data_IF_780926482104
#
_entry.id   IF_780926482104
#
_cell.length_a   1.000
_cell.length_b   1.000
_cell.length_c   1.000
_cell.angle_alpha   90.00
_cell.angle_beta   90.00
_cell.angle_gamma   90.00
#
_symmetry.space_group_name_H-M   'P 1'
#
loop_
_entity.id
_entity.type
_entity.pdbx_description
1 polymer ?
#
# COMPACT_ATOMS: atom_id res chain seq x y z
N UNK A 1 -8.28 16.14 0.58
CA UNK A 1 -7.17 14.73 -0.09
C UNK A 1 -7.23 13.79 0.82
N UNK A 2 -7.06 14.05 1.98
CA UNK A 2 -7.46 12.52 3.05
C UNK A 2 -8.76 12.47 2.95
N UNK A 3 -9.83 12.90 3.10
CA UNK A 3 -11.45 12.18 2.81
C UNK A 3 -11.46 11.37 1.56
N UNK A 4 -10.93 12.12 0.48
CA UNK A 4 -10.74 11.17 -0.36
C UNK A 4 -9.86 9.64 -0.63
N UNK A 5 -9.00 10.01 0.17
CA UNK A 5 -8.00 8.55 0.40
C UNK A 5 -9.04 7.75 0.97
N UNK A 6 -9.47 8.55 2.02
CA UNK A 6 -10.09 7.54 3.28
C UNK A 6 -11.94 6.73 2.39
N UNK A 7 -11.84 7.59 1.54
CA UNK A 7 -13.54 6.74 0.67
C UNK A 7 -12.71 5.72 0.02
N UNK A 8 -11.92 5.66 -0.67
CA UNK A 8 -11.05 4.40 -1.29
C UNK A 8 -11.08 3.11 -0.16
N UNK A 9 -10.52 3.04 0.83
CA UNK A 9 -10.35 2.54 1.37
C UNK A 9 -11.58 2.17 2.28
N UNK A 10 -12.26 2.68 2.66
CA UNK A 10 -13.53 2.57 3.22
C UNK A 10 -14.67 1.63 2.27
N UNK A 11 -14.11 1.83 0.54
CA UNK A 11 -15.10 1.03 -0.27
C UNK A 11 -14.33 0.01 -0.18
N UNK A 12 -13.52 -0.40 -0.01
CA UNK A 12 -12.93 -1.61 -0.07
C UNK A 12 -12.91 -2.55 0.99
N UNK A 13 -13.20 -1.71 2.04
CA UNK A 13 -13.39 -2.67 3.41
C UNK A 13 -14.82 -2.50 3.60
N UNK A 14 -15.45 -2.48 2.59
CA UNK A 14 -17.29 -2.61 2.00
C UNK A 14 -17.17 -3.41 1.35
N UNK A 15 -16.03 -4.03 0.76
CA UNK A 15 -16.68 -5.25 -0.07
C UNK A 15 -15.91 -6.43 -0.18
N UNK A 16 -14.80 -6.59 1.17
CA UNK A 16 -13.80 -7.83 1.22
C UNK A 16 -13.48 -7.84 2.87
N UNK A 17 -13.64 -8.48 3.58
CA UNK A 17 -13.55 -9.20 4.87
C UNK A 17 -11.93 -9.00 4.83
N UNK A 18 -11.41 -8.07 5.51
CA UNK A 18 -9.83 -7.88 6.12
C UNK A 18 -9.50 -8.49 7.17
N UNK A 19 -8.25 -8.94 7.35
CA UNK A 19 -7.50 -9.75 8.94
C UNK A 19 -5.91 -9.35 8.57
N UNK A 20 -5.65 -9.40 9.98
CA UNK A 20 -4.25 -8.81 10.43
C UNK A 20 -3.02 -9.12 9.64
N UNK A 21 -3.55 -10.64 9.17
CA UNK A 21 -2.52 -11.25 8.21
C UNK A 21 -2.76 -11.03 6.96
N UNK A 22 -3.73 -10.41 6.39
CA UNK A 22 -3.67 -10.14 5.48
C UNK A 22 -2.64 -8.67 4.52
N UNK A 23 -2.25 -8.98 3.28
CA UNK A 23 -1.62 -7.87 2.87
C UNK A 23 -2.40 -7.23 1.96
N UNK A 24 -2.19 -5.37 2.39
CA UNK A 24 -2.80 -4.68 1.00
C UNK A 24 -1.29 -3.78 0.40
N UNK A 25 -1.70 -3.95 -0.72
CA UNK A 25 -0.27 -3.26 -1.34
C UNK A 25 -1.01 -2.43 -1.93
N UNK A 26 -0.28 -0.79 -1.88
CA UNK A 26 -0.18 0.53 -2.56
C UNK A 26 1.28 0.35 -3.53
N UNK A 27 0.92 0.73 -5.25
CA UNK A 27 1.83 1.04 -5.99
C UNK A 27 2.26 2.31 -6.16
N UNK A 28 3.53 3.15 -5.91
CA UNK A 28 3.14 4.47 -6.18
C UNK A 28 2.41 5.17 -4.56
N UNK A 29 2.81 4.34 -3.48
CA UNK A 29 2.35 4.66 -2.51
C UNK A 29 2.57 6.04 -1.53
N UNK A 30 3.91 6.88 -2.35
CA UNK A 30 4.02 8.13 -1.66
C UNK A 30 4.33 8.03 -0.03
N UNK A 31 4.04 9.18 0.24
CA UNK A 31 3.72 8.92 1.87
C UNK A 31 3.17 8.62 2.46
N UNK A 32 2.89 7.51 2.16
CA UNK A 32 1.76 6.49 2.84
C UNK A 32 0.68 6.74 3.17
N UNK A 33 -0.29 7.67 2.74
CA UNK A 33 -1.36 8.26 3.44
C UNK A 33 -2.62 7.23 3.02
N UNK A 34 -2.87 6.85 1.83
CA UNK A 34 -3.70 6.00 1.73
C UNK A 34 -3.84 4.72 2.42
N UNK A 35 -2.30 4.21 2.63
CA UNK A 35 -2.22 2.75 3.56
C UNK A 35 -2.69 3.30 4.83
N UNK A 36 -2.64 4.00 5.40
CA UNK A 36 -2.88 4.65 7.23
C UNK A 36 -4.22 5.13 7.41
N UNK A 37 -5.12 4.96 5.77
CA UNK A 37 -6.21 5.08 6.08
C UNK A 37 -7.13 3.95 5.80
N UNK A 38 -6.78 2.54 6.43
CA UNK A 38 -7.55 1.62 6.66
C UNK A 38 -7.63 1.71 8.02
N UNK A 39 -8.79 1.07 7.97
CA UNK A 39 -9.74 0.81 9.80
C UNK A 39 -9.15 -0.33 10.02
N UNK A 40 -9.15 -1.28 9.20
CA UNK A 40 -8.76 -3.20 9.88
C UNK A 40 -7.67 -3.01 9.98
N UNK A 41 -7.48 -3.95 10.96
CA UNK A 41 -5.65 -4.16 11.22
C UNK A 41 -5.13 -5.35 9.84
N UNK A 42 -4.62 -5.18 9.48
CA UNK A 42 -4.08 -5.33 8.15
C UNK A 42 -2.43 -5.24 8.17
N UNK A 43 -1.97 -5.81 7.12
CA UNK A 43 -0.50 -5.28 6.80
C UNK A 43 -0.41 -4.21 5.70
N UNK A 44 0.27 -2.83 5.82
CA UNK A 44 -0.07 -2.39 5.05
C UNK A 44 1.37 -2.15 4.52
N UNK A 45 1.26 -2.44 3.24
CA UNK A 45 2.93 -2.67 1.99
C UNK A 45 2.55 -1.52 1.08
N UNK A 46 3.87 -0.79 0.94
CA UNK A 46 4.11 -0.03 -0.34
C UNK A 46 5.22 -0.16 -1.08
N UNK A 47 5.11 0.49 -2.53
CA UNK A 47 6.38 0.88 -3.28
C UNK A 47 6.57 2.08 -3.62
N UNK A 48 7.11 2.65 -3.37
CA UNK A 48 7.57 4.28 -3.65
C UNK A 48 8.90 4.32 -4.18
N UNK A 49 9.27 4.64 -5.29
CA UNK A 49 10.63 5.19 -5.90
C UNK A 49 11.10 6.46 -5.41
N UNK A 50 10.91 7.31 -4.72
CA UNK A 50 11.08 8.86 -4.61
C UNK A 50 11.54 8.38 -2.67
N UNK A 51 13.10 8.25 -3.00
CA UNK A 51 13.57 8.67 -1.50
C UNK A 51 13.57 9.56 -0.28
N UNK A 52 12.88 10.62 -1.00
CA UNK A 52 12.37 11.87 -0.43
C UNK A 52 10.73 11.42 0.58
N UNK A 53 10.29 10.80 0.23
CA UNK A 53 9.04 10.66 0.87
C UNK A 53 8.92 9.08 1.85
N UNK A 54 10.01 7.98 1.82
CA UNK A 54 10.45 7.20 2.66
C UNK A 54 9.95 7.22 3.95
N UNK A 55 11.07 8.09 4.88
CA UNK A 55 10.80 8.58 6.00
C UNK A 55 9.30 8.60 6.53
N UNK A 56 8.94 9.14 5.76
CA UNK A 56 7.22 9.71 6.16
C UNK A 56 6.32 8.23 6.01
N UNK A 57 6.24 7.46 4.51
CA UNK A 57 5.59 6.49 4.32
C UNK A 57 6.18 5.09 5.66
N UNK A 58 7.08 5.15 5.80
CA UNK A 58 7.44 4.15 6.84
C UNK A 58 6.66 4.51 8.19
N UNK A 59 6.20 5.53 8.36
CA UNK A 59 5.39 6.45 9.71
C UNK A 59 4.48 5.09 9.62
N UNK A 60 3.79 4.06 10.54
CA UNK A 60 2.21 3.62 10.54
C UNK A 60 1.98 2.53 9.55
N UNK A 61 3.05 2.07 8.60
CA UNK A 61 3.12 1.09 7.68
C UNK A 61 4.08 -0.37 8.20
N UNK A 62 3.42 -1.02 7.39
CA UNK A 62 4.19 -2.77 7.92
C UNK A 62 5.55 -2.34 7.23
N UNK A 63 5.46 -1.97 5.79
CA UNK A 63 7.13 -2.21 4.92
C UNK A 63 6.71 -1.37 3.81
N UNK A 64 7.51 -0.21 3.56
CA UNK A 64 7.85 0.40 2.27
C UNK A 64 9.32 -0.12 1.85
N UNK A 65 8.94 -0.83 0.84
CA UNK A 65 10.30 -0.85 -0.36
C UNK A 65 10.26 0.27 -1.51
N UNK A 66 11.34 0.74 -1.27
CA UNK A 66 12.14 2.25 -2.00
C UNK A 66 12.31 1.63 -3.33
N UNK A 67 11.53 1.48 -4.10
CA UNK A 67 11.85 1.11 -5.47
C UNK A 67 10.19 0.59 -6.12
N UNK A 68 10.99 1.03 -7.69
CA UNK A 68 9.32 0.23 -8.24
C UNK A 68 9.12 -0.64 -8.16
N UNK A 69 7.58 -0.95 -8.39
CA UNK A 69 7.29 -2.37 -8.22
C UNK A 69 7.45 -3.55 -9.30
N UNK A 70 7.77 -4.44 -8.64
CA UNK A 70 8.41 -5.77 -9.72
C UNK A 70 8.00 -6.45 -8.65
N UNK A 71 7.52 -7.50 -9.09
CA UNK A 71 7.17 -8.80 -8.56
C UNK A 71 8.40 -9.58 -7.65
N UNK A 72 9.30 -9.78 -8.47
CA UNK A 72 10.36 -10.37 -8.08
C UNK A 72 11.20 -9.27 -6.78
N UNK A 73 10.62 -8.57 -6.59
CA UNK A 73 11.20 -7.70 -5.56
C UNK A 73 10.20 -7.58 -3.96
N UNK A 74 8.89 -7.73 -4.23
CA UNK A 74 8.05 -8.44 -3.53
C UNK A 74 8.34 -9.61 -2.84
N UNK A 75 8.48 -10.29 -3.68
CA UNK A 75 8.79 -12.00 -3.32
C UNK A 75 10.32 -12.35 -2.18
N UNK A 76 10.92 -11.10 -2.45
CA UNK A 76 12.30 -10.77 -1.50
C UNK A 76 11.90 -10.56 -0.28
N UNK A 77 10.46 -9.64 0.23
CA UNK A 77 10.20 -9.68 1.29
C UNK A 77 9.10 -10.71 1.88
N UNK A 78 8.41 -10.81 0.76
CA UNK A 78 7.03 -11.90 1.43
C UNK A 78 6.89 -13.22 0.61
N UNK A 79 7.81 -14.17 0.44
CA UNK A 79 7.71 -14.80 -0.16
C UNK A 79 6.97 -16.01 -0.13
N UNK A 80 6.20 -16.23 -1.29
CA UNK A 80 4.46 -17.07 -1.35
C UNK A 80 3.23 -16.52 -0.81
N UNK A 81 3.68 -15.21 -0.30
CA UNK A 81 2.72 -14.74 -0.39
C UNK A 81 1.66 -13.68 -1.40
N UNK A 82 0.47 -13.63 -0.56
CA UNK A 82 -0.88 -13.01 -2.16
C UNK A 82 -1.46 -11.52 -1.58
N UNK A 83 -1.03 -10.99 -2.05
CA UNK A 83 -2.07 -9.80 -1.85
C UNK A 83 -2.95 -9.88 -1.79
N UNK A 84 -4.18 -9.72 -0.81
CA UNK A 84 -5.52 -9.43 -0.55
C UNK A 84 -6.18 -8.17 -1.67
N UNK A 85 -5.72 -7.03 -1.45
CA UNK A 85 -5.81 -5.71 -2.21
C UNK A 85 -4.31 -5.33 -3.05
N UNK A 86 -4.45 -4.74 -4.00
CA UNK A 86 -3.55 -4.15 -4.80
C UNK A 86 -4.06 -2.50 -5.00
N UNK A 87 -3.98 -1.40 -4.80
CA UNK A 87 -4.40 -0.06 -5.22
C UNK A 87 -2.99 0.52 -5.84
N UNK A 88 -3.32 1.68 -6.74
CA UNK A 88 -2.28 2.14 -7.64
C UNK A 88 -3.23 3.26 -7.82
N UNK A 89 -2.73 4.43 -7.65
CA UNK A 89 -3.56 5.55 -7.77
C UNK A 89 -2.80 6.69 -8.49
N UNK A 90 -3.69 7.39 -9.75
CA UNK A 90 -3.15 7.64 -10.13
C UNK A 90 -1.57 7.60 -11.40
N UNK A 91 -1.11 6.72 -11.12
CA UNK A 91 0.38 5.88 -11.63
C UNK A 91 0.06 5.60 -12.66
N UNK A 92 -0.79 5.21 -13.44
CA UNK A 92 -0.83 4.65 -15.05
C UNK A 92 -0.71 6.34 -16.18
N UNK A 93 -1.71 7.24 -15.45
CA UNK A 93 -1.33 8.39 -16.55
C UNK A 93 0.76 8.77 -17.00
N UNK A 94 1.25 8.20 -16.44
CA UNK A 94 2.52 8.70 -17.05
C UNK A 94 3.50 7.79 -17.37
N UNK A 95 2.57 6.19 -18.17
CA UNK A 95 3.40 5.19 -18.42
C UNK A 95 3.63 5.13 -19.64
#
# INVERSE_FOLDING_TARGET
MRKALHDITESIEKRISLSQDDIVLDIGCNDGTLLRSYQSNVQLVGFEPASNLIDEAKHGTTKIINDFFLLDEFEKHFPNEKCKVITSIAMFYDL
#
